data_IF_401395799473
#
_entry.id   IF_401395799473
#
_cell.length_a   1.000
_cell.length_b   1.000
_cell.length_c   1.000
_cell.angle_alpha   90.00
_cell.angle_beta   90.00
_cell.angle_gamma   90.00
#
_symmetry.space_group_name_H-M   'P 1'
#
loop_
_entity.id
_entity.type
_entity.pdbx_description
1 polymer ?
#
# COMPACT_ATOMS: atom_id res chain seq x y z
N UNK A 1 47.58 -40.22 -30.83
CA UNK A 1 47.35 -40.77 -31.83
C UNK A 1 45.73 -40.51 -31.20
N UNK A 2 44.72 -40.14 -32.49
CA UNK A 2 43.85 -41.16 -33.30
C UNK A 2 43.11 -42.02 -33.53
N UNK A 3 42.04 -42.00 -33.80
CA UNK A 3 41.73 -41.39 -35.08
C UNK A 3 39.50 -40.98 -34.58
N UNK A 4 39.12 -39.87 -34.68
CA UNK A 4 38.43 -39.54 -36.07
C UNK A 4 36.87 -40.05 -36.02
N UNK A 5 35.73 -39.38 -36.62
CA UNK A 5 34.22 -39.53 -36.92
C UNK A 5 34.12 -40.69 -37.86
N UNK A 6 33.20 -41.53 -38.49
CA UNK A 6 32.31 -41.27 -39.60
C UNK A 6 30.88 -42.00 -38.84
N UNK A 7 29.54 -41.71 -39.39
CA UNK A 7 28.97 -40.75 -40.10
C UNK A 7 28.22 -41.85 -41.47
N UNK A 8 26.69 -41.85 -41.42
CA UNK A 8 25.73 -42.47 -42.38
C UNK A 8 25.59 -44.34 -42.04
N UNK A 9 24.71 -44.28 -43.19
CA UNK A 9 23.54 -43.94 -43.59
C UNK A 9 21.94 -45.16 -44.17
N UNK A 10 21.13 -44.20 -44.52
CA UNK A 10 19.60 -45.27 -44.78
C UNK A 10 19.19 -46.51 -44.56
N UNK A 11 18.26 -47.18 -44.41
CA UNK A 11 16.73 -46.77 -45.45
C UNK A 11 15.53 -47.17 -44.96
N UNK A 12 14.34 -47.16 -45.58
CA UNK A 12 13.87 -46.25 -46.33
C UNK A 12 12.38 -46.14 -45.65
N UNK A 13 11.03 -45.20 -45.96
CA UNK A 13 10.20 -45.69 -47.16
C UNK A 13 9.71 -43.89 -47.49
N UNK A 14 9.57 -43.29 -48.48
CA UNK A 14 8.26 -44.01 -49.93
C UNK A 14 6.82 -43.96 -48.86
N UNK A 15 5.91 -42.94 -49.32
CA UNK A 15 5.81 -42.54 -50.69
C UNK A 15 5.87 -41.20 -50.85
N UNK A 16 5.11 -40.67 -52.24
CA UNK A 16 5.75 -39.38 -53.01
C UNK A 16 4.01 -38.75 -52.84
N UNK A 17 4.11 -36.97 -52.88
CA UNK A 17 4.08 -36.58 -53.51
C UNK A 17 4.33 -35.04 -54.26
N UNK A 18 4.47 -34.29 -55.19
CA UNK A 18 4.98 -33.06 -54.80
C UNK A 18 4.05 -32.36 -56.26
N UNK A 19 3.47 -31.17 -56.28
CA UNK A 19 3.62 -30.00 -57.32
C UNK A 19 3.11 -28.78 -56.61
N UNK A 20 4.14 -27.15 -57.17
CA UNK A 20 3.18 -26.11 -56.98
C UNK A 20 1.90 -25.76 -57.39
N UNK A 21 1.25 -24.83 -56.38
CA UNK A 21 0.53 -24.18 -56.66
C UNK A 21 0.41 -22.53 -56.14
N UNK A 22 0.42 -21.40 -56.62
CA UNK A 22 0.52 -20.27 -56.15
C UNK A 22 -0.85 -19.82 -55.01
N UNK A 23 -0.86 -19.33 -54.08
CA UNK A 23 -0.93 -17.78 -53.91
C UNK A 23 -2.58 -17.36 -53.93
N UNK A 24 -3.33 -18.73 -52.92
CA UNK A 24 -4.54 -18.01 -52.40
C UNK A 24 -5.56 -18.48 -51.28
N UNK A 25 -4.60 -18.18 -49.96
CA UNK A 25 -5.16 -17.55 -49.52
C UNK A 25 -4.87 -17.24 -47.74
N UNK A 26 -5.08 -15.64 -47.55
CA UNK A 26 -4.92 -14.63 -46.31
C UNK A 26 -5.97 -13.62 -45.94
N UNK A 27 -7.25 -14.44 -46.12
CA UNK A 27 -8.49 -13.30 -46.51
C UNK A 27 -9.31 -14.14 -45.26
N UNK A 28 -9.34 -15.10 -44.89
CA UNK A 28 -10.47 -16.08 -44.40
C UNK A 28 -10.51 -16.04 -42.34
N UNK A 29 -9.17 -15.69 -42.07
CA UNK A 29 -9.63 -16.00 -40.53
C UNK A 29 -9.35 -14.73 -40.05
N UNK A 30 -9.49 -13.36 -40.71
CA UNK A 30 -9.20 -12.44 -40.07
C UNK A 30 -11.02 -11.83 -39.93
N UNK A 31 -12.03 -12.21 -40.68
CA UNK A 31 -13.26 -12.09 -40.41
C UNK A 31 -13.88 -12.72 -39.20
N UNK A 32 -13.37 -13.97 -38.69
CA UNK A 32 -14.17 -14.57 -37.34
C UNK A 32 -13.43 -13.63 -35.95
N UNK A 33 -12.22 -13.28 -36.09
CA UNK A 33 -11.50 -12.48 -34.70
C UNK A 33 -11.95 -11.54 -34.79
N UNK A 34 -12.45 -10.51 -35.32
CA UNK A 34 -13.56 -9.32 -35.41
C UNK A 34 -14.42 -9.38 -34.68
N UNK A 35 -15.44 -10.45 -34.79
CA UNK A 35 -16.61 -10.89 -34.47
C UNK A 35 -16.76 -10.89 -32.59
N UNK A 36 -15.35 -11.25 -31.79
CA UNK A 36 -15.13 -11.35 -30.88
C UNK A 36 -15.19 -10.34 -29.92
N UNK A 37 -14.31 -9.52 -30.38
CA UNK A 37 -13.89 -8.13 -29.77
C UNK A 37 -15.36 -6.99 -29.88
N UNK A 38 -16.07 -7.20 -31.19
CA UNK A 38 -17.01 -6.28 -31.49
C UNK A 38 -18.07 -6.96 -30.46
N UNK A 39 -18.38 -8.00 -29.70
CA UNK A 39 -19.09 -8.28 -29.14
C UNK A 39 -18.82 -8.07 -27.15
N UNK A 40 -17.06 -8.11 -27.40
CA UNK A 40 -17.17 -8.08 -25.42
C UNK A 40 -16.34 -6.42 -25.54
N UNK A 41 -17.10 -5.35 -26.59
CA UNK A 41 -17.42 -4.23 -26.71
C UNK A 41 -18.73 -4.06 -26.31
N UNK A 42 -19.29 -4.24 -25.03
CA UNK A 42 -20.17 -3.49 -23.71
C UNK A 42 -19.20 -2.10 -23.54
N UNK A 43 -20.47 -1.13 -24.16
CA UNK A 43 -19.80 0.42 -23.59
C UNK A 43 -18.87 0.61 -22.19
N UNK A 44 -17.66 0.86 -22.22
CA UNK A 44 -17.00 0.86 -21.19
C UNK A 44 -17.17 2.15 -20.75
N UNK A 45 -17.90 2.55 -19.93
CA UNK A 45 -18.83 3.99 -18.89
C UNK A 45 -17.41 4.05 -18.45
N UNK A 46 -17.02 4.75 -19.10
CA UNK A 46 -15.67 5.70 -17.87
C UNK A 46 -15.90 6.99 -17.78
N UNK A 47 -16.19 7.32 -16.38
CA UNK A 47 -16.72 9.02 -15.69
C UNK A 47 -15.62 9.47 -15.13
N UNK A 48 -15.24 10.88 -14.87
CA UNK A 48 -14.23 11.36 -14.66
C UNK A 48 -14.75 12.21 -13.52
N UNK A 49 -14.09 12.34 -12.29
CA UNK A 49 -14.42 12.70 -11.40
C UNK A 49 -13.19 13.38 -10.96
N UNK A 50 -13.80 14.84 -10.22
CA UNK A 50 -12.65 16.05 -9.43
C UNK A 50 -12.34 15.10 -8.27
N UNK A 51 -11.13 15.63 -7.80
CA UNK A 51 -10.90 15.66 -6.36
C UNK A 51 -11.87 16.13 -4.92
N UNK A 52 -12.47 17.06 -5.48
CA UNK A 52 -13.88 17.82 -4.73
C UNK A 52 -14.98 16.45 -4.79
N UNK A 53 -15.14 16.14 -5.75
CA UNK A 53 -16.30 15.16 -5.86
C UNK A 53 -15.61 13.29 -5.03
N UNK A 54 -14.64 13.22 -5.39
CA UNK A 54 -14.57 12.24 -4.95
C UNK A 54 -14.22 12.65 -2.80
N UNK A 55 -13.45 13.40 -2.23
CA UNK A 55 -14.02 14.44 -1.18
C UNK A 55 -15.26 14.29 -0.89
N UNK A 56 -16.06 14.82 -1.00
CA UNK A 56 -17.66 15.05 -1.35
C UNK A 56 -18.31 13.22 -0.87
N UNK A 57 -17.69 12.55 -1.94
CA UNK A 57 -18.59 10.85 -1.66
C UNK A 57 -18.05 10.40 -0.38
N UNK A 58 -16.43 10.03 -0.16
CA UNK A 58 -16.27 9.93 0.74
C UNK A 58 -16.77 10.52 2.04
N UNK A 59 -16.91 11.81 2.04
CA UNK A 59 -17.59 12.59 3.55
C UNK A 59 -19.04 11.92 3.91
N UNK A 60 -19.76 12.25 2.60
CA UNK A 60 -21.12 11.36 2.44
C UNK A 60 -20.95 9.80 3.09
N UNK A 61 -20.29 8.84 2.63
CA UNK A 61 -19.65 7.40 2.92
C UNK A 61 -19.68 7.57 4.18
N UNK A 62 -19.03 8.24 4.71
CA UNK A 62 -18.37 7.92 6.20
C UNK A 62 -19.05 8.81 7.36
N UNK A 63 -19.54 9.20 7.31
CA UNK A 63 -20.17 10.93 8.48
C UNK A 63 -19.02 11.83 8.86
N UNK A 64 -18.09 12.00 7.51
CA UNK A 64 -16.59 13.11 8.14
C UNK A 64 -17.00 14.09 7.01
N UNK A 65 -16.85 15.38 7.76
CA UNK A 65 -16.78 16.37 6.88
C UNK A 65 -15.76 17.06 6.52
N UNK A 66 -16.41 16.78 5.08
CA UNK A 66 -15.14 17.22 3.73
C UNK A 66 -14.38 18.16 3.72
N UNK A 67 -14.46 19.43 4.87
CA UNK A 67 -13.26 20.15 4.71
C UNK A 67 -12.11 19.50 5.54
N UNK A 68 -12.46 18.79 6.82
CA UNK A 68 -11.83 18.14 7.39
C UNK A 68 -10.64 17.07 6.57
N UNK A 69 -11.17 16.40 5.49
CA UNK A 69 -10.98 15.08 4.51
C UNK A 69 -9.68 16.03 4.05
N UNK A 70 -10.41 17.11 3.27
CA UNK A 70 -9.28 18.10 2.30
C UNK A 70 -7.96 18.71 3.18
N UNK A 71 -8.56 18.91 4.56
CA UNK A 71 -7.30 19.73 5.46
C UNK A 71 -5.97 18.67 5.85
N UNK A 72 -6.75 17.49 5.80
CA UNK A 72 -6.00 16.25 6.14
C UNK A 72 -4.91 15.82 4.99
N UNK A 73 -5.70 15.53 3.67
CA UNK A 73 -5.30 15.47 2.48
C UNK A 73 -4.07 16.92 2.43
N UNK A 74 -3.92 17.62 2.29
CA UNK A 74 -3.58 18.86 2.24
C UNK A 74 -2.14 18.62 3.12
N UNK A 75 -2.61 18.69 4.31
CA UNK A 75 -1.39 18.13 5.08
C UNK A 75 -0.32 16.99 4.88
N UNK A 76 -1.25 15.75 4.56
CA UNK A 76 -0.33 15.02 4.26
C UNK A 76 0.32 14.82 3.11
N UNK A 77 -0.08 15.07 1.75
CA UNK A 77 0.38 14.83 0.71
C UNK A 77 0.55 15.92 -0.26
N UNK A 78 0.04 17.28 0.44
CA UNK A 78 -0.99 18.50 -0.85
C UNK A 78 -1.30 17.99 -1.93
N UNK A 79 -2.03 17.02 -2.05
CA UNK A 79 -2.88 16.38 -2.89
C UNK A 79 -2.12 15.70 -4.26
N UNK A 80 -1.03 15.39 -3.01
CA UNK A 80 -0.29 13.79 -4.56
C UNK A 80 -0.44 12.71 -4.65
N UNK A 81 -1.42 12.21 -5.21
CA UNK A 81 -1.95 10.97 -5.69
C UNK A 81 -0.36 9.82 -5.46
N UNK A 82 0.64 10.35 -6.23
CA UNK A 82 2.13 9.41 -5.66
C UNK A 82 2.69 9.34 -5.04
N UNK A 83 2.13 10.16 -3.43
CA UNK A 83 3.60 10.61 -2.53
C UNK A 83 3.23 9.12 -1.80
N UNK A 84 4.87 8.99 -1.07
CA UNK A 84 5.82 8.01 -0.22
C UNK A 84 6.12 8.64 0.48
N UNK A 85 5.56 8.67 1.87
CA UNK A 85 6.56 9.26 2.73
C UNK A 85 7.87 8.21 3.25
N UNK A 86 9.26 8.63 4.11
CA UNK A 86 9.92 8.11 4.18
C UNK A 86 9.91 6.38 5.33
N UNK A 87 8.38 7.02 5.82
CA UNK A 87 8.15 5.57 6.69
C UNK A 87 6.88 4.79 5.85
N UNK A 88 6.70 5.25 4.51
CA UNK A 88 5.85 4.33 3.91
C UNK A 88 4.37 4.54 4.08
N UNK A 89 4.13 5.66 4.48
CA UNK A 89 2.61 5.94 4.07
C UNK A 89 2.54 6.27 2.23
N UNK A 90 1.45 5.97 1.87
CA UNK A 90 1.01 6.02 0.72
C UNK A 90 -0.42 6.84 0.43
N UNK A 91 -0.03 7.52 -0.77
CA UNK A 91 -0.89 8.17 -1.43
C UNK A 91 -1.57 9.74 -0.89
N UNK A 92 -2.95 9.98 -1.27
CA UNK A 92 -3.03 11.44 -1.00
C UNK A 92 -3.43 11.79 0.63
N UNK A 93 -3.92 10.30 0.98
CA UNK A 93 -4.24 10.91 2.49
C UNK A 93 -3.02 10.29 3.20
N UNK A 94 -2.17 9.95 2.57
CA UNK A 94 -0.84 8.89 3.69
C UNK A 94 -0.89 7.58 4.44
N UNK A 95 -1.93 6.55 3.96
CA UNK A 95 -1.97 5.57 4.58
C UNK A 95 -0.75 4.83 4.93
N UNK A 96 -0.68 4.23 5.53
CA UNK A 96 0.24 2.87 6.07
C UNK A 96 0.16 1.88 5.17
N UNK A 97 1.15 0.99 4.95
CA UNK A 97 0.76 0.05 4.13
C UNK A 97 -0.17 -1.43 5.01
N UNK A 98 0.17 -1.38 5.99
CA UNK A 98 -0.86 -2.32 7.10
C UNK A 98 -2.14 -1.93 6.99
N UNK A 99 -2.32 -0.20 7.50
CA UNK A 99 -3.29 0.24 7.26
C UNK A 99 -4.51 0.73 6.08
N UNK A 100 -3.57 0.23 4.99
CA UNK A 100 -4.33 0.76 4.22
C UNK A 100 -4.80 -0.82 3.68
N UNK A 101 -4.13 -2.04 3.49
CA UNK A 101 -5.10 -2.92 3.60
C UNK A 101 -5.99 -3.37 4.30
N UNK A 102 -6.02 -2.95 6.00
CA UNK A 102 -7.25 -3.05 6.84
C UNK A 102 -8.19 -2.60 6.19
N UNK A 103 -8.11 -1.48 5.91
CA UNK A 103 -9.40 -0.49 5.43
C UNK A 103 -9.94 -1.13 3.95
N UNK A 104 -9.25 -2.06 3.55
CA UNK A 104 -9.78 -2.55 1.79
C UNK A 104 -9.45 -1.34 0.64
N UNK A 105 -8.49 -0.79 0.69
CA UNK A 105 -7.74 -0.73 0.06
C UNK A 105 -7.00 -1.05 -0.84
N UNK A 106 -6.75 -1.29 -2.58
CA UNK A 106 -5.92 -2.30 -2.96
C UNK A 106 -4.81 -1.76 -3.54
N UNK A 107 -4.96 -0.39 -4.48
CA UNK A 107 -4.26 0.59 -4.66
C UNK A 107 -4.04 1.94 -3.83
N UNK A 108 -3.35 1.54 -2.87
CA UNK A 108 -2.91 3.20 -2.05
C UNK A 108 -2.51 4.72 -3.32
N UNK A 109 -2.21 4.17 -3.90
CA UNK A 109 -1.87 5.41 -4.71
C UNK A 109 -3.28 5.94 -5.73
N UNK A 110 -4.31 5.04 -5.85
CA UNK A 110 -5.38 5.56 -6.51
C UNK A 110 -6.23 6.71 -5.40
N UNK A 111 -6.72 7.53 -6.52
CA UNK A 111 -6.80 8.89 -5.14
C UNK A 111 -8.39 8.39 -4.89
N UNK A 112 -9.37 7.43 -5.49
CA UNK A 112 -10.69 7.39 -5.01
C UNK A 112 -10.72 6.40 -3.71
N UNK A 113 -9.84 5.47 -3.54
CA UNK A 113 -8.83 4.13 -2.80
C UNK A 113 -8.82 4.16 -1.27
N UNK A 114 -7.50 5.59 -2.21
CA UNK A 114 -6.78 6.12 -0.79
C UNK A 114 -7.73 7.14 -0.07
N UNK A 115 -8.61 8.01 -0.44
CA UNK A 115 -9.49 8.84 -0.27
C UNK A 115 -11.04 7.96 0.45
N UNK A 116 -11.07 7.05 0.26
CA UNK A 116 -12.06 6.36 0.77
C UNK A 116 -11.80 5.54 1.91
N UNK A 117 -10.36 5.54 1.93
CA UNK A 117 -9.84 4.43 2.93
C UNK A 117 -9.05 6.13 4.43
N UNK A 118 -8.84 7.01 3.64
CA UNK A 118 -8.45 7.78 4.80
C UNK A 118 -9.83 8.23 5.60
N UNK A 119 -10.85 8.27 5.04
CA UNK A 119 -12.16 8.92 5.21
C UNK A 119 -12.39 7.24 6.53
N UNK A 120 -12.38 6.32 5.93
CA UNK A 120 -13.21 5.53 6.67
C UNK A 120 -12.13 5.44 8.00
N UNK A 121 -11.07 5.18 8.11
CA UNK A 121 -10.03 5.61 9.40
C UNK A 121 -10.36 6.68 10.27
N UNK A 122 -10.60 7.84 9.71
CA UNK A 122 -10.55 9.40 10.44
C UNK A 122 -12.43 9.13 10.92
N UNK A 123 -12.87 8.60 10.19
CA UNK A 123 -14.16 8.49 11.03
C UNK A 123 -14.20 7.04 11.67
N UNK A 124 -13.42 6.12 12.29
CA UNK A 124 -13.07 5.45 12.88
C UNK A 124 -12.83 6.23 14.51
N UNK A 125 -11.33 6.50 13.99
CA UNK A 125 -10.46 7.87 14.73
C UNK A 125 -11.64 8.85 15.83
N UNK A 126 -12.81 9.65 15.25
CA UNK A 126 -13.36 10.26 15.66
C UNK A 126 -14.70 9.56 15.85
N UNK A 127 -15.42 8.25 16.04
CA UNK A 127 -15.91 7.64 16.66
C UNK A 127 -14.97 7.03 18.16
N UNK A 128 -14.27 6.82 18.40
CA UNK A 128 -13.34 6.20 19.10
C UNK A 128 -12.83 7.25 20.28
N UNK A 129 -12.89 8.96 19.78
CA UNK A 129 -13.09 9.95 20.94
C UNK A 129 -13.98 10.51 20.95
N UNK A 130 -15.35 10.07 20.87
CA UNK A 130 -16.43 10.59 20.70
C UNK A 130 -16.86 11.83 20.10
N UNK A 131 -16.10 12.21 19.22
CA UNK A 131 -16.26 13.43 17.92
C UNK A 131 -15.11 14.21 18.20
N UNK A 132 -14.32 13.97 19.44
CA UNK A 132 -13.01 15.00 19.49
C UNK A 132 -12.30 15.21 18.40
N UNK A 133 -11.71 15.65 17.59
CA UNK A 133 -10.94 15.97 16.63
C UNK A 133 -9.92 16.19 16.88
N UNK A 134 -9.57 16.79 17.59
CA UNK A 134 -7.97 16.80 17.93
C UNK A 134 -7.04 16.12 18.60
N UNK A 135 -8.08 14.81 19.10
CA UNK A 135 -7.89 13.48 19.40
C UNK A 135 -7.98 12.48 18.42
N UNK A 136 -8.55 12.66 17.65
CA UNK A 136 -8.87 11.56 16.17
C UNK A 136 -8.07 12.10 15.34
N UNK A 137 -7.51 13.45 15.45
CA UNK A 137 -6.03 13.55 14.37
C UNK A 137 -4.67 13.16 15.11
N UNK A 138 -4.91 13.31 16.07
CA UNK A 138 -3.35 12.99 16.43
C UNK A 138 -3.22 11.52 16.56
N UNK A 139 -4.39 10.65 16.09
CA UNK A 139 -4.66 9.37 16.59
C UNK A 139 -4.42 8.75 14.26
N UNK A 140 -4.71 9.89 13.85
CA UNK A 140 -4.93 9.49 12.17
C UNK A 140 -3.04 9.39 12.12
N UNK A 141 -2.55 10.70 12.82
CA UNK A 141 -0.90 10.99 12.44
C UNK A 141 0.09 9.53 13.25
N UNK A 142 -0.58 9.37 14.55
CA UNK A 142 0.64 8.93 15.37
C UNK A 142 -0.11 7.51 15.61
N UNK A 143 -1.21 7.14 15.36
CA UNK A 143 -1.48 5.74 15.68
C UNK A 143 -2.45 5.96 17.39
N UNK A 144 -3.86 5.13 17.17
CA UNK A 144 -4.79 5.50 18.38
C UNK A 144 -3.84 5.07 20.04
N UNK A 145 -2.72 3.85 19.66
CA UNK A 145 -1.73 3.72 21.02
C UNK A 145 -1.17 4.84 21.58
N UNK A 146 -0.96 5.64 20.84
CA UNK A 146 0.07 6.29 21.40
C UNK A 146 -0.45 7.59 21.74
N UNK A 147 -2.15 7.90 21.36
CA UNK A 147 -3.00 8.78 22.04
C UNK A 147 -2.96 8.04 23.13
N UNK A 148 -3.87 6.98 23.11
CA UNK A 148 -4.03 6.32 24.76
C UNK A 148 -2.69 6.01 25.65
N UNK A 149 -1.40 6.04 25.69
CA UNK A 149 -0.26 6.04 26.30
C UNK A 149 -0.35 7.35 26.64
N UNK A 150 -0.28 8.60 26.15
CA UNK A 150 -0.28 9.97 26.67
C UNK A 150 -1.52 10.85 27.14
N UNK A 151 -2.68 9.42 27.41
CA UNK A 151 -4.06 10.30 28.14
C UNK A 151 -4.25 11.58 27.24
N UNK A 152 -3.96 11.81 26.12
CA UNK A 152 -3.98 13.07 25.24
C UNK A 152 -3.41 13.32 24.03
N UNK A 153 -3.60 14.27 23.34
CA UNK A 153 -2.81 14.32 22.32
C UNK A 153 -1.39 14.37 22.61
N UNK A 154 -0.74 13.51 21.91
CA UNK A 154 1.15 13.55 22.57
C UNK A 154 2.15 15.20 21.84
N UNK A 155 2.69 15.23 22.63
CA UNK A 155 3.39 16.76 22.09
C UNK A 155 3.78 17.00 20.96
N UNK A 156 4.65 15.93 20.32
CA UNK A 156 5.01 15.94 18.73
C UNK A 156 3.49 15.61 17.76
N UNK A 157 2.67 15.76 18.28
CA UNK A 157 1.50 15.69 17.24
C UNK A 157 0.76 17.04 17.18
N UNK A 158 1.38 17.94 17.98
CA UNK A 158 0.45 19.28 18.21
C UNK A 158 0.75 20.11 17.04
N UNK A 159 1.73 19.81 16.35
CA UNK A 159 2.02 20.47 15.02
C UNK A 159 1.22 20.35 14.09
N UNK A 160 0.85 19.06 14.07
CA UNK A 160 0.17 18.26 12.74
C UNK A 160 -1.50 18.33 13.03
N UNK A 161 -1.72 18.17 14.45
CA UNK A 161 -3.08 18.96 14.88
C UNK A 161 -3.76 20.21 14.40
N UNK A 162 -2.60 21.07 14.61
CA UNK A 162 -2.75 22.56 14.95
C UNK A 162 -2.63 23.16 13.47
N UNK A 163 -2.16 22.40 12.54
CA UNK A 163 -1.77 22.55 11.08
C UNK A 163 -3.01 22.25 10.56
N UNK A 164 -3.93 20.76 10.57
CA UNK A 164 -4.82 20.86 10.35
C UNK A 164 -6.14 21.47 10.80
N UNK A 165 -6.03 22.17 11.71
CA UNK A 165 -7.23 22.68 11.99
C UNK A 165 -7.34 24.11 11.33
N UNK A 166 -5.72 24.85 11.38
CA UNK A 166 -5.65 26.23 10.50
C UNK A 166 -6.39 26.04 9.00
N UNK A 167 -6.20 25.01 8.72
CA UNK A 167 -6.63 24.77 6.96
C UNK A 167 -8.27 24.59 7.29
N UNK A 168 -8.54 23.81 8.12
CA UNK A 168 -10.25 23.96 8.20
C UNK A 168 -10.57 25.14 8.58
N UNK A 169 -10.20 26.23 9.33
CA UNK A 169 -10.36 27.11 9.90
C UNK A 169 -10.30 28.56 8.46
N UNK A 170 -9.23 28.38 7.86
CA UNK A 170 -8.95 29.68 6.76
C UNK A 170 -9.54 28.79 5.39
N UNK A 171 -9.97 27.52 5.31
CA UNK A 171 -10.93 26.20 4.04
C UNK A 171 -9.40 26.03 3.55
N UNK A 172 -9.54 25.18 2.31
CA UNK A 172 -8.75 24.65 1.35
C UNK A 172 -8.90 24.13 0.14
N UNK A 173 -7.92 25.24 -0.72
CA UNK A 173 -8.21 25.09 -1.98
C UNK A 173 -7.81 23.84 -2.65
N UNK A 174 -8.83 22.65 -3.50
CA UNK A 174 -8.37 21.64 -3.66
C UNK A 174 -8.68 21.47 -5.05
N UNK A 175 -7.11 21.62 -6.03
CA UNK A 175 -6.86 21.40 -6.69
C UNK A 175 -7.81 20.52 -7.93
N UNK A 176 -8.02 21.52 -9.52
CA UNK A 176 -8.84 20.45 -10.28
C UNK A 176 -8.30 19.60 -10.99
N UNK A 177 -7.73 18.28 -10.55
CA UNK A 177 -7.02 17.08 -10.59
C UNK A 177 -8.02 16.34 -10.79
N UNK A 178 -8.22 15.16 -11.89
CA UNK A 178 -9.35 13.86 -11.89
C UNK A 178 -9.16 12.84 -11.71
N UNK A 179 -10.13 12.13 -12.11
CA UNK A 179 -9.38 10.20 -11.82
C UNK A 179 -10.61 10.06 -12.81
N UNK A 180 -10.37 9.81 -13.68
CA UNK A 180 -11.09 8.63 -14.91
C UNK A 180 -11.43 7.37 -14.04
N UNK A 181 -12.31 6.80 -14.36
CA UNK A 181 -12.78 5.26 -14.05
C UNK A 181 -13.85 4.71 -14.78
N UNK A 182 -13.53 3.51 -14.87
CA UNK A 182 -14.40 2.41 -15.45
C UNK A 182 -15.46 2.53 -14.52
N UNK A 183 -16.95 2.27 -14.58
CA UNK A 183 -17.83 2.28 -13.91
C UNK A 183 -18.29 0.83 -13.64
N UNK A 184 -17.39 0.00 -13.89
CA UNK A 184 -17.76 -1.40 -13.81
C UNK A 184 -16.69 -1.57 -12.71
N UNK A 185 -15.89 -0.78 -12.01
CA UNK A 185 -14.67 -1.29 -10.92
C UNK A 185 -15.51 -0.79 -9.41
N UNK A 186 -14.74 -1.84 -8.89
CA UNK A 186 -14.95 -1.43 -7.19
C UNK A 186 -15.00 0.52 -7.17
N UNK A 187 -14.12 1.16 -7.47
CA UNK A 187 -13.97 2.79 -7.05
C UNK A 187 -15.38 2.82 -8.09
N UNK A 188 -15.19 2.88 -9.33
CA UNK A 188 -16.60 3.00 -10.54
C UNK A 188 -18.00 3.18 -9.82
N UNK A 189 -17.90 2.26 -9.20
CA UNK A 189 -19.25 1.67 -8.33
C UNK A 189 -19.65 2.25 -7.07
N UNK A 190 -18.49 2.92 -6.23
CA UNK A 190 -18.57 3.41 -5.44
C UNK A 190 -18.82 5.30 -5.29
N UNK A 191 -17.99 5.58 -6.44
CA UNK A 191 -18.65 6.83 -6.70
C UNK A 191 -19.98 7.58 -7.54
N UNK A 192 -20.23 5.93 -8.40
CA UNK A 192 -21.30 6.65 -9.10
C UNK A 192 -22.41 6.71 -7.40
N UNK A 193 -22.35 5.48 -6.70
CA UNK A 193 -23.43 6.03 -5.75
C UNK A 193 -23.12 6.71 -4.81
N UNK A 194 -22.43 7.69 -4.82
CA UNK A 194 -22.53 9.17 -3.59
C UNK A 194 -22.41 10.49 -4.40
N UNK A 195 -21.89 10.07 -5.72
CA UNK A 195 -22.17 11.89 -6.85
C UNK A 195 -23.63 11.82 -7.54
N UNK A 196 -24.36 10.74 -7.63
CA UNK A 196 -25.06 10.58 -8.58
C UNK A 196 -26.32 11.30 -7.65
N UNK A 197 -27.59 12.07 -8.48
CA UNK A 197 -28.04 12.92 -8.00
C UNK A 197 -29.84 12.24 -7.49
N UNK A 198 -29.39 11.38 -6.63
CA UNK A 198 -30.82 10.89 -5.85
C UNK A 198 -31.10 12.01 -4.79
N UNK A 199 -32.51 12.40 -4.54
CA UNK A 199 -33.12 13.03 -3.63
C UNK A 199 -32.36 12.56 -2.31
N UNK A 200 -31.47 13.78 -1.96
CA UNK A 200 -30.74 13.41 -0.08
C UNK A 200 -32.39 13.40 0.43
N UNK A 201 -32.01 12.25 1.35
CA UNK A 201 -33.12 12.07 2.63
C UNK A 201 -32.41 13.32 3.55
N UNK A 202 -33.84 14.29 3.45
CA UNK A 202 -33.48 15.62 4.67
C UNK A 202 -33.53 15.13 5.80
N UNK A 203 -32.43 15.56 6.50
CA UNK A 203 -31.85 15.00 7.79
C UNK A 203 -32.62 16.52 8.26
N UNK A 204 -33.71 16.15 9.08
CA UNK A 204 -34.81 16.71 10.37
C UNK A 204 -33.38 16.53 11.39
N UNK A 205 -33.49 17.71 11.65
CA UNK A 205 -32.26 18.14 12.59
C UNK A 205 -33.29 17.85 14.22
N UNK A 206 -33.49 16.69 14.64
CA UNK A 206 -33.76 16.27 15.78
C UNK A 206 -33.54 17.65 17.00
N UNK A 207 -34.49 17.84 17.58
CA UNK A 207 -34.90 19.34 18.49
C UNK A 207 -34.32 18.80 19.76
N UNK A 208 -33.04 19.31 19.85
CA UNK A 208 -32.51 19.25 21.55
C UNK A 208 -33.54 19.66 22.43
N UNK A 209 -33.37 19.00 23.48
CA UNK A 209 -34.44 19.29 24.30
C UNK A 209 -34.45 20.22 25.52
N UNK A 210 -33.97 21.91 25.13
CA UNK A 210 -33.78 22.67 25.82
C UNK A 210 -34.73 22.40 26.88
N UNK A 211 -34.92 22.30 28.36
CA UNK A 211 -35.29 22.75 29.07
C UNK A 211 -35.88 24.21 29.76
N UNK A 212 -36.83 24.38 29.87
CA UNK A 212 -37.53 25.61 29.65
C UNK A 212 -37.17 26.86 31.20
N UNK A 213 -36.40 28.09 31.17
CA UNK A 213 -36.65 28.84 31.94
C UNK A 213 -37.13 30.51 31.23
N UNK A 214 -37.91 31.10 31.69
CA UNK A 214 -38.42 32.54 31.48
C UNK A 214 -37.24 33.70 30.76
N UNK A 215 -37.08 34.56 30.20
CA UNK A 215 -38.17 35.76 30.45
C UNK A 215 -38.35 36.60 29.51
N UNK A 216 -39.56 37.48 29.44
CA UNK A 216 -39.68 38.67 28.46
C UNK A 216 -39.73 38.67 27.25
N UNK A 217 -40.25 38.98 26.46
CA UNK A 217 -40.35 40.50 25.43
C UNK A 217 -38.72 40.81 24.50
N UNK A 218 -38.98 40.84 23.54
CA UNK A 218 -39.70 41.65 22.16
C UNK A 218 -40.31 41.50 20.77
N UNK A 219 -40.55 42.67 20.20
CA UNK A 219 -41.24 42.86 18.79
C UNK A 219 -40.29 42.67 17.49
N UNK A 220 -40.63 42.30 16.60
CA UNK A 220 -40.35 42.99 14.86
C UNK A 220 -40.56 42.46 14.01
N UNK A 221 -41.44 42.88 12.94
CA UNK A 221 -41.15 42.73 11.75
C UNK A 221 -40.60 41.54 10.55
N UNK A 222 -41.07 39.93 9.72
CA UNK A 222 -41.44 40.93 8.36
C UNK A 222 -40.15 41.14 7.78
N UNK A 223 -40.02 40.51 6.61
CA UNK A 223 -40.99 39.74 5.59
C UNK A 223 -40.54 39.07 4.17
N UNK A 224 -42.08 38.40 3.24
CA UNK A 224 -40.81 37.51 2.48
C UNK A 224 -40.87 38.47 1.36
N UNK A 225 -39.66 37.59 0.65
CA UNK A 225 -39.62 37.71 -0.74
C UNK A 225 -39.24 36.17 -1.54
N UNK A 226 -40.13 35.34 -2.25
CA UNK A 226 -39.88 34.41 -3.28
C UNK A 226 -39.73 34.68 -4.44
N UNK A 227 -38.97 34.88 -5.15
CA UNK A 227 -38.97 34.79 -6.74
C UNK A 227 -38.37 33.55 -7.26
N UNK A 228 -38.74 33.18 -8.46
CA UNK A 228 -38.32 32.25 -9.26
C UNK A 228 -37.96 32.45 -10.16
N UNK A 229 -38.36 31.22 -11.83
CA UNK A 229 -37.95 31.21 -12.53
C UNK A 229 -36.74 31.29 -13.97
N UNK A 230 -36.54 29.98 -14.38
CA UNK A 230 -36.52 29.06 -15.49
C UNK A 230 -34.36 29.60 -16.10
N UNK A 231 -34.68 27.96 -17.16
CA UNK A 231 -33.72 28.04 -17.83
C UNK A 231 -33.97 28.27 -19.30
N UNK A 232 -32.77 28.52 -19.77
CA UNK A 232 -32.75 28.81 -21.73
C UNK A 232 -31.70 27.74 -22.17
N UNK A 233 -31.87 27.47 -23.38
CA UNK A 233 -30.98 26.71 -23.99
C UNK A 233 -30.09 27.30 -25.03
N UNK A 234 -28.98 26.90 -25.07
CA UNK A 234 -27.96 26.66 -26.33
C UNK A 234 -27.62 28.05 -26.99
N UNK A 235 -26.40 28.71 -27.22
CA UNK A 235 -25.33 27.89 -28.29
C UNK A 235 -23.78 28.73 -28.31
N UNK A 236 -22.90 27.93 -28.99
CA UNK A 236 -21.82 28.33 -29.80
C UNK A 236 -21.06 29.31 -28.54
N UNK A 237 -19.72 29.54 -28.61
CA UNK A 237 -18.22 29.84 -29.21
C UNK A 237 -17.46 29.05 -29.15
N UNK A 238 -16.31 28.86 -30.33
CA UNK A 238 -14.93 28.17 -29.96
C UNK A 238 -14.40 26.81 -29.34
N UNK A 239 -14.00 25.93 -30.33
CA UNK A 239 -12.55 24.82 -30.13
C UNK A 239 -11.79 25.71 -29.97
N UNK A 240 -11.14 25.15 -28.46
CA UNK A 240 -9.72 26.15 -28.61
C UNK A 240 -8.79 25.24 -27.79
N UNK A 241 -9.07 24.45 -27.05
CA UNK A 241 -8.13 23.56 -26.01
C UNK A 241 -7.69 22.10 -26.45
N UNK A 242 -7.71 21.17 -27.36
CA UNK A 242 -7.55 19.73 -27.29
C UNK A 242 -5.71 19.16 -27.63
N UNK A 243 -5.31 20.18 -26.34
CA UNK A 243 -3.43 19.70 -26.97
C UNK A 243 -3.27 19.62 -25.26
N UNK A 244 -3.05 18.70 -24.13
CA UNK A 244 -2.23 18.14 -23.19
C UNK A 244 -2.69 17.40 -21.85
N UNK A 245 -3.72 16.94 -22.32
CA UNK A 245 -4.27 15.43 -21.52
C UNK A 245 -3.54 13.84 -21.96
N UNK A 246 -2.57 13.88 -22.89
CA UNK A 246 -2.10 12.38 -22.97
C UNK A 246 -0.64 12.31 -22.23
N UNK A 247 0.52 13.81 -22.39
CA UNK A 247 1.70 12.90 -22.08
C UNK A 247 1.52 12.75 -20.10
N UNK A 248 0.28 13.40 -19.14
CA UNK A 248 0.30 13.16 -17.95
C UNK A 248 -0.15 11.49 -17.66
N UNK A 249 -1.12 10.84 -18.55
CA UNK A 249 -1.35 9.82 -18.28
C UNK A 249 -0.11 8.75 -19.12
N UNK A 250 0.63 9.49 -20.12
CA UNK A 250 1.89 8.58 -20.29
C UNK A 250 2.71 8.13 -18.83
N UNK A 251 2.92 9.17 -18.45
CA UNK A 251 3.77 9.39 -17.22
C UNK A 251 3.71 8.57 -16.01
N UNK A 252 2.29 8.59 -15.96
CA UNK A 252 1.65 7.23 -14.80
C UNK A 252 1.50 6.06 -14.68
N UNK A 253 1.96 5.62 -16.13
CA UNK A 253 2.13 4.31 -17.15
C UNK A 253 3.22 4.24 -17.10
N UNK A 254 4.03 5.22 -17.73
CA UNK A 254 5.79 4.67 -17.57
C UNK A 254 6.10 4.54 -16.29
N UNK A 255 6.03 5.09 -14.78
CA UNK A 255 6.27 4.69 -13.87
C UNK A 255 5.81 3.04 -13.54
N UNK A 256 4.36 2.37 -13.57
CA UNK A 256 4.16 1.67 -13.59
C UNK A 256 5.09 0.59 -14.39
N UNK A 257 5.42 0.63 -15.87
CA UNK A 257 6.31 0.18 -16.21
C UNK A 257 7.93 0.13 -16.24
N UNK A 258 8.64 1.13 -15.37
CA UNK A 258 10.07 0.99 -14.67
C UNK A 258 9.71 0.17 -13.90
N UNK A 259 8.69 -0.13 -12.60
CA UNK A 259 8.43 -0.96 -11.93
C UNK A 259 8.43 -2.48 -12.63
N UNK A 260 7.32 -2.65 -13.81
CA UNK A 260 7.81 -3.52 -14.42
C UNK A 260 8.78 -4.51 -14.95
N UNK A 261 9.46 -3.62 -15.50
CA UNK A 261 10.75 -3.71 -16.46
C UNK A 261 12.32 -4.15 -15.75
N UNK A 262 11.90 -3.42 -14.25
CA UNK A 262 13.59 -4.05 -13.07
C UNK A 262 12.74 -5.51 -12.52
N UNK A 263 10.73 -5.87 -12.83
CA UNK A 263 10.37 -7.18 -11.92
C UNK A 263 11.55 -8.42 -12.85
N UNK A 264 11.98 -8.23 -14.17
CA UNK A 264 12.03 -9.49 -14.82
C UNK A 264 13.23 -9.96 -14.24
N UNK A 265 14.21 -9.27 -14.00
CA UNK A 265 15.62 -9.92 -13.09
C UNK A 265 15.43 -10.21 -11.60
N UNK A 266 14.01 -9.68 -11.00
CA UNK A 266 13.87 -10.17 -9.70
C UNK A 266 13.33 -11.56 -9.71
N UNK A 267 12.23 -11.64 -10.42
CA UNK A 267 11.28 -12.62 -10.86
C UNK A 267 12.12 -13.85 -11.12
N UNK A 268 12.92 -13.46 -12.30
CA UNK A 268 14.32 -14.49 -12.37
C UNK A 268 15.09 -15.32 -10.98
N UNK A 269 15.52 -14.26 -10.49
CA UNK A 269 16.13 -14.40 -9.41
C UNK A 269 15.41 -15.23 -8.29
N UNK A 270 14.35 -14.64 -8.08
CA UNK A 270 13.00 -15.59 -7.14
C UNK A 270 13.17 -16.73 -7.25
N UNK A 271 12.80 -17.02 -8.67
CA UNK A 271 12.38 -18.35 -9.26
C UNK A 271 13.34 -19.66 -8.79
N UNK A 272 14.57 -19.15 -9.08
CA UNK A 272 16.31 -19.80 -8.80
C UNK A 272 16.38 -20.54 -7.50
N UNK A 273 16.05 -19.49 -6.78
CA UNK A 273 16.28 -19.26 -5.34
C UNK A 273 14.58 -19.60 -5.03
N UNK A 274 13.85 -19.74 -5.39
CA UNK A 274 12.19 -20.53 -4.90
C UNK A 274 12.92 -21.92 -5.23
N UNK A 275 13.54 -22.63 -6.01
CA UNK A 275 13.79 -23.53 -6.63
C UNK A 275 14.13 -24.89 -5.92
N UNK A 276 15.16 -23.59 -5.05
CA UNK A 276 16.47 -24.45 -4.19
C UNK A 276 16.53 -24.72 -2.69
N UNK A 277 15.97 -23.49 -2.45
CA UNK A 277 15.72 -22.83 -1.08
C UNK A 277 14.76 -23.81 -0.31
N UNK A 278 14.50 -24.60 0.60
CA UNK A 278 13.66 -25.17 1.30
C UNK A 278 12.97 -24.81 2.45
N UNK A 279 13.66 -24.24 3.14
CA UNK A 279 13.09 -23.72 4.48
C UNK A 279 14.05 -22.32 5.07
N UNK A 280 13.57 -22.21 6.06
CA UNK A 280 14.79 -20.72 6.28
C UNK A 280 15.67 -20.72 6.64
N UNK A 281 16.20 -21.88 7.27
CA UNK A 281 17.94 -21.91 7.81
C UNK A 281 18.53 -21.92 6.11
N UNK A 282 18.06 -22.96 5.10
CA UNK A 282 18.41 -21.97 3.70
C UNK A 282 18.38 -20.89 3.58
N UNK A 283 17.69 -20.47 3.63
CA UNK A 283 16.98 -19.35 3.30
C UNK A 283 18.50 -18.29 4.20
N UNK A 284 18.66 -18.26 5.26
CA UNK A 284 19.59 -17.37 5.94
C UNK A 284 20.76 -17.86 5.45
N UNK A 285 21.15 -19.11 5.63
CA UNK A 285 22.57 -19.78 5.41
C UNK A 285 22.81 -19.39 3.85
N UNK A 286 21.81 -19.29 2.67
CA UNK A 286 22.10 -18.24 1.51
C UNK A 286 22.64 -16.92 1.60
N UNK A 287 21.62 -16.03 2.23
CA UNK A 287 21.78 -14.87 2.50
C UNK A 287 22.92 -14.40 3.27
N UNK A 288 23.63 -15.22 4.08
CA UNK A 288 24.30 -15.20 4.57
C UNK A 288 25.92 -14.97 3.77
N UNK A 289 26.00 -16.32 3.55
CA UNK A 289 26.69 -16.40 2.04
C UNK A 289 26.80 -15.24 0.85
N UNK A 290 25.61 -14.62 0.29
CA UNK A 290 25.61 -14.00 -0.99
C UNK A 290 26.24 -12.64 -0.37
N UNK A 291 26.18 -11.90 0.82
CA UNK A 291 26.31 -10.96 1.21
C UNK A 291 27.27 -10.69 2.34
N UNK A 292 28.55 -11.43 2.44
CA UNK A 292 29.28 -12.15 3.46
C UNK A 292 29.35 -11.70 5.04
N UNK A 293 28.16 -12.25 5.73
CA UNK A 293 27.33 -12.04 7.15
C UNK A 293 27.46 -13.39 7.72
N UNK A 294 28.20 -13.66 9.04
CA UNK A 294 27.90 -14.60 9.65
C UNK A 294 26.35 -15.18 10.11
N UNK A 295 25.78 -16.10 9.35
CA UNK A 295 24.01 -16.55 9.34
C UNK A 295 23.55 -16.37 10.70
N UNK A 296 23.99 -16.92 11.61
CA UNK A 296 23.21 -16.76 13.11
C UNK A 296 23.26 -15.42 13.57
N UNK A 297 24.04 -14.29 13.04
CA UNK A 297 23.49 -13.02 13.09
C UNK A 297 22.48 -12.40 12.18
N UNK A 298 21.91 -12.84 11.20
CA UNK A 298 20.73 -12.87 10.55
C UNK A 298 19.74 -13.47 11.53
N UNK A 299 19.66 -15.05 11.78
CA UNK A 299 18.98 -15.65 12.58
C UNK A 299 18.66 -14.90 13.38
N UNK A 300 19.37 -14.11 14.14
CA UNK A 300 19.25 -13.66 15.77
C UNK A 300 18.45 -12.02 15.30
N UNK A 301 18.97 -11.50 14.42
CA UNK A 301 18.04 -10.03 13.81
C UNK A 301 17.02 -10.07 13.45
N UNK A 302 16.62 -11.36 12.71
CA UNK A 302 15.06 -11.64 11.95
C UNK A 302 14.50 -11.98 13.39
N UNK A 303 14.75 -13.08 14.29
CA UNK A 303 13.89 -13.83 15.79
C UNK A 303 13.83 -12.25 16.08
N UNK A 304 14.84 -11.05 16.52
CA UNK A 304 14.49 -10.13 17.48
C UNK A 304 13.83 -9.10 16.98
N UNK A 305 13.56 -8.93 15.58
CA UNK A 305 12.63 -8.06 14.76
C UNK A 305 11.43 -8.18 14.46
N UNK A 306 11.19 -9.80 14.68
CA UNK A 306 9.86 -10.09 14.38
C UNK A 306 8.99 -11.53 14.77
N UNK A 307 10.45 -12.40 15.76
CA UNK A 307 10.34 -13.60 15.44
C UNK A 307 10.01 -14.40 14.61
N UNK A 308 10.68 -14.52 13.61
CA UNK A 308 10.68 -15.30 12.44
C UNK A 308 9.17 -15.30 11.83
N UNK A 309 8.26 -13.84 11.77
CA UNK A 309 7.04 -13.91 11.18
C UNK A 309 7.00 -13.24 9.52
N UNK A 310 6.51 -13.65 8.48
CA UNK A 310 7.07 -12.57 7.72
C UNK A 310 5.79 -11.51 7.51
N UNK A 311 4.46 -11.74 8.14
CA UNK A 311 3.24 -11.10 8.32
C UNK A 311 3.92 -9.79 9.48
N UNK A 312 4.73 -9.71 10.23
CA UNK A 312 4.88 -8.64 11.05
C UNK A 312 5.02 -7.20 10.74
N UNK A 313 3.86 -6.65 11.29
CA UNK A 313 4.22 -4.86 11.16
C UNK A 313 4.61 -4.30 11.97
N UNK A 314 5.79 -3.59 12.22
CA UNK A 314 5.96 -2.65 13.60
C UNK A 314 4.91 -0.89 13.24
N UNK A 315 4.69 -1.05 14.74
CA UNK A 315 4.02 0.29 14.85
C UNK A 315 4.55 1.93 13.75
N UNK A 316 5.68 1.56 13.96
CA UNK A 316 6.51 2.46 12.65
C UNK A 316 6.25 2.19 11.16
N UNK A 317 6.19 1.26 10.62
CA UNK A 317 5.79 0.78 9.53
C UNK A 317 6.47 -0.45 8.72
N UNK A 318 8.10 -0.52 9.58
CA UNK A 318 8.60 -2.02 9.29
C UNK A 318 7.93 -3.01 8.78
N UNK A 319 8.38 -3.87 8.32
CA UNK A 319 7.66 -5.14 7.17
C UNK A 319 8.44 -6.21 7.16
N UNK A 320 8.10 -7.90 7.61
CA UNK A 320 8.92 -8.58 7.39
C UNK A 320 9.39 -9.09 7.99
N UNK A 321 10.22 -10.48 8.14
CA UNK A 321 10.75 -11.10 8.88
C UNK A 321 12.36 -10.37 9.38
N UNK A 322 12.95 -9.62 8.49
CA UNK A 322 13.73 -8.84 9.29
C UNK A 322 13.44 -7.46 9.48
N UNK A 323 12.41 -6.80 9.09
CA UNK A 323 11.48 -5.56 9.75
C UNK A 323 12.10 -4.25 9.06
N UNK A 324 12.05 -4.54 7.39
CA UNK A 324 12.36 -3.47 6.60
C UNK A 324 11.63 -2.25 6.74
N UNK A 325 11.79 -1.28 6.64
CA UNK A 325 11.02 0.44 6.80
C UNK A 325 10.78 0.38 5.51
N UNK A 326 10.00 0.99 4.59
CA UNK A 326 9.88 0.79 2.96
C UNK A 326 10.04 1.49 2.40
N UNK A 327 10.77 2.63 2.96
CA UNK A 327 11.68 3.12 1.87
C UNK A 327 13.27 2.63 1.60
N UNK A 328 13.52 1.90 2.91
CA UNK A 328 15.00 0.99 2.69
C UNK A 328 14.73 0.10 2.06
N UNK A 329 13.18 -0.47 1.77
CA UNK A 329 13.37 -1.87 1.49
C UNK A 329 13.19 -1.76 -0.25
N UNK A 330 12.47 -0.27 -1.15
CA UNK A 330 12.87 -0.25 -1.88
C UNK A 330 14.25 0.32 -2.67
N UNK A 331 15.19 0.28 -1.55
CA UNK A 331 16.03 1.28 -1.99
C UNK A 331 17.53 -0.47 -2.17
N UNK A 332 16.72 -0.71 -1.35
CA UNK A 332 17.19 -2.68 -1.26
C UNK A 332 17.04 -3.31 -2.66
N UNK A 333 15.94 -2.58 -3.26
CA UNK A 333 15.21 -3.77 -4.40
C UNK A 333 14.17 -4.99 -4.09
N UNK A 334 14.00 -4.85 -2.63
CA UNK A 334 12.82 -5.34 -1.93
C UNK A 334 11.05 -4.75 -2.65
N UNK A 335 10.39 -6.02 -3.31
CA UNK A 335 9.23 -5.39 -3.88
C UNK A 335 8.29 -5.71 -2.95
N UNK A 336 8.43 -7.22 -2.62
CA UNK A 336 7.04 -7.60 -1.51
C UNK A 336 8.02 -7.74 -0.12
N UNK A 337 7.95 -6.97 0.27
CA UNK A 337 8.28 -6.74 2.28
C UNK A 337 7.64 -8.02 3.08
N UNK A 338 6.49 -8.37 2.79
CA UNK A 338 6.01 -9.77 2.96
C UNK A 338 6.20 -11.53 2.22
N UNK A 339 7.39 -11.31 1.00
CA UNK A 339 8.18 -12.14 0.58
C UNK A 339 8.97 -12.63 1.70
N UNK A 340 8.81 -13.62 2.21
CA UNK A 340 10.13 -14.09 2.70
C UNK A 340 11.63 -14.27 1.98
N UNK A 341 11.74 -14.79 0.66
CA UNK A 341 13.45 -14.35 0.49
C UNK A 341 13.80 -13.13 -0.12
N UNK A 342 12.73 -12.01 -0.32
CA UNK A 342 13.11 -10.49 -0.58
C UNK A 342 13.20 -9.89 0.72
N UNK A 343 12.51 -10.21 1.99
CA UNK A 343 12.45 -9.59 2.96
C UNK A 343 14.37 -9.91 3.65
N UNK A 344 14.40 -11.05 3.65
CA UNK A 344 15.72 -11.70 3.94
C UNK A 344 17.19 -11.35 3.35
N UNK A 345 16.59 -11.53 1.75
CA UNK A 345 18.39 -10.74 0.98
C UNK A 345 17.96 -9.00 1.03
N UNK A 346 17.30 -8.15 1.24
CA UNK A 346 17.59 -7.23 1.25
C UNK A 346 17.73 -6.82 2.94
N UNK A 347 17.57 -7.69 3.92
CA UNK A 347 18.12 -7.73 4.93
C UNK A 347 19.00 -7.36 5.47
N UNK A 348 19.63 -8.57 4.70
CA UNK A 348 21.35 -9.29 4.84
C UNK A 348 22.50 -8.36 4.14
N UNK A 349 21.62 -7.43 2.51
CA UNK A 349 22.32 -6.91 1.87
C UNK A 349 22.39 -5.84 2.85
N UNK A 350 21.40 -4.93 3.58
CA UNK A 350 21.50 -3.91 4.47
C UNK A 350 22.19 -4.14 5.01
N UNK A 351 22.56 -4.83 6.25
CA UNK A 351 23.80 -5.66 7.10
C UNK A 351 24.71 -5.29 6.54
N UNK A 352 25.40 -6.06 5.12
CA UNK A 352 26.55 -5.71 4.43
C UNK A 352 27.04 -4.79 4.40
N UNK A 353 25.66 -3.35 4.17
CA UNK A 353 26.08 -1.89 3.72
C UNK A 353 26.67 -1.64 5.33
N UNK A 354 26.07 -1.43 5.92
CA UNK A 354 26.60 -0.97 7.74
C UNK A 354 26.92 -1.54 8.08
N UNK A 355 27.96 -2.93 7.71
CA UNK A 355 29.32 -3.60 7.67
C UNK A 355 30.24 -2.91 7.28
N UNK A 356 29.73 -2.62 5.75
CA UNK A 356 30.62 -1.71 5.04
C UNK A 356 31.24 -0.36 5.81
N UNK A 357 30.21 0.35 5.84
CA UNK A 357 29.92 1.77 6.56
C UNK A 357 31.32 1.81 7.50
N UNK A 358 30.17 1.09 8.64
CA UNK A 358 31.08 1.06 10.30
C UNK A 358 32.35 0.01 9.86
N UNK A 359 33.74 -0.10 8.44
CA UNK A 359 34.41 -0.86 8.73
C UNK A 359 34.88 -2.27 9.42
N UNK A 360 33.56 -3.13 9.12
CA UNK A 360 33.44 -4.13 9.69
C UNK A 360 32.72 -4.18 11.49
N UNK A 361 33.02 -3.11 11.88
CA UNK A 361 32.22 -2.99 13.23
C UNK A 361 31.10 -3.57 13.38
N UNK A 362 30.94 -4.89 13.87
CA UNK A 362 29.47 -5.59 14.02
C UNK A 362 28.54 -4.61 14.40
N UNK A 363 29.15 -4.63 16.40
CA UNK A 363 28.18 -3.53 16.96
C UNK A 363 27.89 -2.33 16.90
N UNK A 364 28.53 -1.72 15.92
CA UNK A 364 27.87 -0.66 14.82
C UNK A 364 27.21 -0.67 13.92
N UNK A 365 27.17 -1.90 13.20
CA UNK A 365 26.72 -2.10 12.20
C UNK A 365 24.86 -2.68 12.76
N UNK A 366 25.09 -2.97 13.70
CA UNK A 366 23.65 -3.94 14.44
C UNK A 366 22.94 -2.42 15.12
N UNK A 367 23.57 -1.91 15.40
CA UNK A 367 23.15 -0.51 16.25
C UNK A 367 22.52 0.31 14.82
N UNK A 368 22.84 1.04 14.88
CA UNK A 368 22.78 1.28 12.76
C UNK A 368 22.00 1.04 12.30
N UNK A 369 20.83 -0.56 12.11
CA UNK A 369 20.29 -1.04 11.65
C UNK A 369 19.10 -1.27 12.15
N UNK A 370 18.99 -1.03 13.85
CA UNK A 370 18.17 -0.90 14.56
C UNK A 370 17.32 0.25 14.76
N UNK A 371 18.54 1.77 15.07
CA UNK A 371 18.72 2.82 15.18
C UNK A 371 18.38 4.16 13.83
N UNK A 372 19.02 3.28 13.10
CA UNK A 372 19.29 3.63 11.30
C UNK A 372 20.33 5.07 11.50
N UNK A 373 21.07 4.73 10.90
CA UNK A 373 22.42 5.17 10.45
C UNK A 373 22.88 6.69 11.48
N UNK A 374 21.96 7.74 11.13
CA UNK A 374 22.45 9.04 11.37
C UNK A 374 21.94 9.15 12.84
N UNK A 375 21.42 8.54 13.72
CA UNK A 375 21.42 8.00 15.32
C UNK A 375 22.77 7.72 15.76
N UNK A 376 23.67 6.92 14.96
CA UNK A 376 25.18 6.52 15.06
C UNK A 376 26.23 7.63 14.72
N UNK A 377 26.17 7.89 13.50
CA UNK A 377 26.97 9.25 12.86
C UNK A 377 27.31 10.49 13.87
N UNK A 378 26.17 10.97 14.14
CA UNK A 378 25.75 12.11 14.70
C UNK A 378 26.38 11.91 16.21
N UNK A 379 25.91 10.74 16.63
CA UNK A 379 26.64 10.65 18.07
C UNK A 379 28.17 10.33 18.49
N UNK A 380 28.70 9.34 16.77
CA UNK A 380 30.04 8.80 17.24
C UNK A 380 29.50 7.42 18.46
N UNK A 381 28.54 7.58 19.10
CA UNK A 381 28.84 6.38 19.93
C UNK A 381 27.43 5.82 19.51
N UNK A 382 27.29 4.08 20.05
CA UNK A 382 26.09 3.96 20.30
C UNK A 382 25.37 3.80 21.14
N UNK A 383 24.11 4.71 20.85
CA UNK A 383 23.06 4.72 21.88
C UNK A 383 22.02 3.73 22.91
N UNK A 384 22.58 4.20 24.00
CA UNK A 384 22.27 2.98 25.27
C UNK A 384 20.82 2.07 24.67
N UNK A 385 19.55 2.71 24.10
CA UNK A 385 18.73 1.63 23.52
C UNK A 385 19.10 0.56 22.40
N UNK A 386 20.04 1.24 21.69
CA UNK A 386 20.59 0.64 20.92
C UNK A 386 21.49 -0.57 21.21
N UNK A 387 22.44 -0.20 22.31
CA UNK A 387 23.45 -1.37 23.21
C UNK A 387 22.45 -2.25 23.14
N UNK A 388 21.37 -1.82 23.70
CA UNK A 388 20.78 -3.12 24.32
C UNK A 388 19.76 -4.30 23.19
N UNK A 389 19.72 -3.75 22.31
CA UNK A 389 19.70 -4.75 20.87
C UNK A 389 21.04 -5.07 20.60
N UNK A 390 22.04 -4.59 20.47
CA UNK A 390 23.27 -5.52 20.23
C UNK A 390 23.62 -6.47 20.76
N UNK A 391 23.59 -6.19 21.99
CA UNK A 391 23.91 -7.09 22.83
C UNK A 391 23.31 -8.25 23.27
N UNK A 392 21.71 -7.93 22.67
CA UNK A 392 20.84 -9.17 22.64
C UNK A 392 21.16 -10.19 21.20
N UNK A 393 21.25 -9.43 20.22
CA UNK A 393 21.94 -10.12 18.93
C UNK A 393 22.78 -10.69 19.23
N UNK A 394 24.20 -10.30 19.77
CA UNK A 394 25.18 -10.83 19.93
C UNK A 394 25.08 -12.14 20.93
N UNK A 395 23.95 -11.98 21.70
CA UNK A 395 24.10 -12.97 22.60
C UNK A 395 23.15 -14.24 22.14
N UNK A 396 21.88 -13.74 21.54
CA UNK A 396 21.54 -14.99 20.79
C UNK A 396 21.93 -15.73 19.65
N UNK A 397 23.12 -14.84 18.81
CA UNK A 397 24.03 -15.49 17.55
C UNK A 397 24.96 -16.64 18.22
N UNK A 398 25.48 -16.11 19.31
CA UNK A 398 26.22 -16.75 20.21
C UNK A 398 25.88 -18.06 20.94
N UNK A 399 24.50 -18.13 21.21
CA UNK A 399 23.45 -19.55 21.79
C UNK A 399 23.08 -20.40 20.37
N UNK A 400 22.81 -19.65 19.30
CA UNK A 400 22.29 -20.05 18.23
C UNK A 400 20.46 -20.04 18.41
N UNK A 401 19.79 -19.75 17.57
CA UNK A 401 18.25 -19.45 17.22
C UNK A 401 17.49 -20.39 16.73
N UNK A 402 16.47 -21.30 17.45
CA UNK A 402 16.06 -22.18 16.56
C UNK A 402 15.22 -21.45 15.49
N UNK A 403 15.66 -21.43 14.51
CA UNK A 403 14.29 -21.21 13.20
C UNK A 403 13.64 -22.16 12.70
N UNK A 404 12.14 -21.89 12.94
CA UNK A 404 11.54 -22.33 12.67
C UNK A 404 11.20 -23.17 11.03
N UNK A 405 11.48 -24.59 11.01
CA UNK A 405 10.80 -25.13 9.98
C UNK A 405 9.76 -24.82 9.07
N UNK A 406 9.84 -23.96 8.37
CA UNK A 406 8.71 -23.41 7.57
C UNK A 406 9.34 -23.75 5.97
N UNK A 407 8.48 -24.49 5.46
CA UNK A 407 8.73 -24.80 4.00
C UNK A 407 8.46 -23.66 3.25
N UNK A 408 9.24 -22.69 2.42
CA UNK A 408 9.25 -21.43 1.97
C UNK A 408 8.51 -21.55 1.09
N UNK A 409 7.42 -22.09 -0.24
CA UNK A 409 6.55 -22.61 -0.63
C UNK A 409 5.38 -22.01 -0.19
N UNK A 410 5.26 -23.23 1.28
CA UNK A 410 3.95 -22.79 2.27
C UNK A 410 3.84 -21.49 2.43
N UNK A 411 5.20 -20.90 2.88
CA UNK A 411 5.14 -19.22 3.39
C UNK A 411 4.45 -18.29 1.86
N UNK A 412 5.03 -18.35 1.11
CA UNK A 412 4.64 -17.83 -0.38
C UNK A 412 2.76 -17.52 -0.48
N UNK A 413 2.23 -18.69 -0.24
CA UNK A 413 1.13 -19.13 -1.18
C UNK A 413 0.02 -18.52 -0.12
N UNK A 414 0.51 -17.63 0.72
CA UNK A 414 -0.25 -17.39 1.96
C UNK A 414 -0.86 -15.80 1.39
N UNK A 415 -1.08 -15.43 0.27
CA UNK A 415 -1.38 -14.34 -0.94
C UNK A 415 -2.43 -14.28 -2.00
N UNK A 416 -2.87 -15.68 -2.14
CA UNK A 416 -4.16 -15.36 -2.59
C UNK A 416 -5.53 -16.14 -2.15
N UNK A 417 -6.54 -15.84 -3.11
CA UNK A 417 -8.06 -15.37 -1.84
C UNK A 417 -8.72 -16.93 -1.95
N UNK A 418 -9.49 -17.19 -0.87
CA UNK A 418 -10.46 -17.86 -0.28
C UNK A 418 -11.57 -17.02 0.19
N UNK A 419 -11.82 -16.26 -0.05
CA UNK A 419 -13.37 -16.32 0.75
C UNK A 419 -14.53 -16.55 -0.01
N UNK A 420 -14.52 -17.94 -0.32
CA UNK A 420 -15.51 -18.64 -0.83
C UNK A 420 -15.52 -20.50 -0.58
N UNK A 421 -15.46 -20.92 0.99
CA UNK A 421 -16.18 -22.15 1.06
C UNK A 421 -15.95 -22.02 2.62
N UNK A 422 -17.18 -23.08 2.67
CA UNK A 422 -17.53 -23.68 4.00
C UNK A 422 -16.84 -24.66 4.83
N UNK A 423 -15.77 -24.52 5.09
CA UNK A 423 -15.14 -25.47 6.70
C UNK A 423 -14.78 -24.66 7.42
N UNK A 424 -15.36 -24.77 8.71
CA UNK A 424 -14.84 -23.83 10.22
C UNK A 424 -14.06 -24.52 10.91
N UNK A 425 -14.06 -26.04 10.64
CA UNK A 425 -13.68 -26.67 12.24
C UNK A 425 -11.58 -26.97 12.21
N UNK A 426 -11.29 -26.45 10.52
CA UNK A 426 -9.54 -26.71 10.90
C UNK A 426 -8.79 -25.08 10.94
N UNK A 427 -9.33 -24.62 11.06
CA UNK A 427 -8.53 -23.11 11.32
C UNK A 427 -7.74 -22.37 12.59
N UNK A 428 -8.59 -23.25 14.35
CA UNK A 428 -8.20 -23.21 14.97
C UNK A 428 -6.89 -23.83 15.47
N UNK A 429 -6.76 -24.63 14.88
CA UNK A 429 -5.73 -26.25 15.05
C UNK A 429 -4.33 -25.60 14.70
N UNK A 430 -4.12 -25.13 13.10
CA UNK A 430 -2.95 -24.87 12.98
C UNK A 430 -2.32 -23.61 13.69
N UNK A 431 -3.08 -22.53 14.12
CA UNK A 431 -2.59 -21.59 14.88
C UNK A 431 -2.54 -22.36 16.67
N UNK A 432 -2.83 -23.05 17.03
CA UNK A 432 -2.62 -23.57 18.11
C UNK A 432 -1.18 -24.15 18.21
N UNK A 433 -1.04 -24.89 16.69
CA UNK A 433 0.53 -25.53 16.79
C UNK A 433 1.73 -24.55 16.63
N UNK A 434 1.42 -23.29 16.14
CA UNK A 434 2.61 -22.54 15.91
C UNK A 434 2.26 -22.00 17.83
N UNK A 435 1.48 -22.14 18.64
CA UNK A 435 1.82 -21.19 19.79
C UNK A 435 2.79 -22.11 21.01
N UNK A 436 2.54 -23.97 20.19
CA UNK A 436 2.71 -24.79 21.69
C UNK A 436 4.36 -24.65 21.45
N UNK A 437 5.33 -24.23 20.58
CA UNK A 437 6.77 -24.30 20.39
C UNK A 437 7.30 -23.45 20.77
N UNK A 438 6.75 -22.50 21.43
CA UNK A 438 8.09 -21.15 21.85
C UNK A 438 8.01 -20.80 23.30
N UNK A 439 8.12 -22.25 23.75
CA UNK A 439 8.45 -22.03 25.71
C UNK A 439 9.59 -22.72 26.00
N UNK A 440 10.72 -23.04 25.71
CA UNK A 440 12.09 -23.27 26.29
C UNK A 440 12.82 -21.93 26.56
#
# INVERSE_FOLDING_TARGET
MAITNLVNTKSATSTKNNSNTSKANKNASTASYSSYEAKANSKINNKTYTYSQIFSAASKKYNVPQKLLEAVALTESSFRANATSYCGAMGIMQLMPATAKSLGVNDAYNPVENIMGGAKYLSQMLKKYNGNTSLALAAYNAGPGNVAKHNGVPSFCQGYVNKVQNYIDKGVNVPNKTVTLNSSTFAGKVMEQYTSNKKQPTITTEKATNNSSSNSSDKAHSTSVVNSINTTKASNINNGAIANSSAANNTINTSAKIYAANNIYADSLIDNISTSIKDYNELYDYAAKEYNIPSDILKAISYTQSGFKPNAVSSSGAVGLMQLMPATARELGVIDSYNPIENVMGGAKYLSQLLNRYNGNIDYAIAAYTAGIGNIDKNGVIPSFAQTFVNKVLSLAKKGVRVPNVELASSMYFNQNNSNSNNNNNKEETNKKILIDIQV
#
